data_IF_102859315052
#
_entry.id   IF_102859315052
#
_cell.length_a   1.000
_cell.length_b   1.000
_cell.length_c   1.000
_cell.angle_alpha   90.00
_cell.angle_beta   90.00
_cell.angle_gamma   90.00
#
_symmetry.space_group_name_H-M   'P 1'
#
loop_
_entity.id
_entity.type
_entity.pdbx_description
1 polymer ?
#
# COMPACT_ATOMS: atom_id res chain seq x y z
N UNK A 1 38.14 -6.08 -21.74
CA UNK A 1 39.04 -7.51 -21.53
C UNK A 1 39.55 -7.70 -20.07
N UNK A 2 39.55 -8.31 -19.44
CA UNK A 2 39.82 -9.04 -18.04
C UNK A 2 38.54 -8.61 -17.13
N UNK A 3 38.17 -9.52 -16.44
CA UNK A 3 37.03 -10.28 -15.71
C UNK A 3 37.16 -10.48 -14.75
N UNK A 4 36.58 -9.93 -13.26
CA UNK A 4 36.64 -10.07 -12.01
C UNK A 4 35.67 -11.45 -11.03
N UNK A 5 36.19 -12.40 -10.78
CA UNK A 5 35.75 -13.73 -10.39
C UNK A 5 35.04 -13.46 -9.15
N UNK A 6 33.77 -13.85 -9.15
CA UNK A 6 33.30 -14.25 -7.34
C UNK A 6 32.93 -15.93 -7.71
N UNK A 7 33.35 -16.86 -7.26
CA UNK A 7 32.84 -18.38 -7.56
C UNK A 7 31.84 -18.83 -6.19
N UNK A 8 30.59 -19.54 -6.26
CA UNK A 8 30.18 -20.08 -5.38
C UNK A 8 30.38 -21.64 -5.85
N UNK A 9 30.55 -22.53 -5.06
CA UNK A 9 30.22 -24.01 -5.24
C UNK A 9 29.35 -24.88 -5.80
N UNK A 10 28.81 -25.59 -6.81
CA UNK A 10 28.42 -26.03 -7.63
C UNK A 10 28.50 -28.15 -6.57
N UNK A 11 27.36 -28.31 -5.79
CA UNK A 11 27.29 -29.34 -5.31
C UNK A 11 26.51 -30.13 -5.65
N UNK A 12 26.46 -31.62 -6.11
CA UNK A 12 26.30 -32.56 -7.12
C UNK A 12 25.21 -33.72 -6.19
N UNK A 13 24.13 -34.05 -6.38
CA UNK A 13 23.67 -35.60 -5.85
C UNK A 13 23.44 -36.19 -7.09
N UNK A 14 24.29 -37.20 -7.33
CA UNK A 14 24.05 -38.25 -8.05
C UNK A 14 23.27 -39.77 -7.61
N UNK A 15 22.42 -39.92 -8.15
CA UNK A 15 21.91 -41.39 -8.32
C UNK A 15 20.69 -41.96 -7.43
N UNK A 16 20.11 -42.64 -8.41
CA UNK A 16 18.73 -43.80 -8.78
C UNK A 16 17.61 -43.57 -7.72
N UNK A 17 16.72 -43.61 -8.45
CA UNK A 17 15.88 -44.54 -8.45
C UNK A 17 14.77 -45.40 -7.44
N UNK A 18 13.56 -45.26 -7.41
CA UNK A 18 12.50 -45.73 -6.94
C UNK A 18 11.14 -45.20 -7.65
N UNK A 19 10.82 -46.42 -8.57
CA UNK A 19 9.40 -46.58 -8.88
C UNK A 19 8.27 -46.64 -7.61
N UNK A 20 7.18 -45.74 -7.31
CA UNK A 20 6.48 -46.35 -6.27
C UNK A 20 4.73 -45.62 -7.01
N UNK A 21 4.30 -47.08 -7.02
CA UNK A 21 2.89 -47.08 -7.95
C UNK A 21 1.94 -46.16 -7.28
N UNK A 22 1.35 -45.60 -8.16
CA UNK A 22 0.16 -45.40 -7.68
C UNK A 22 -1.37 -46.14 -8.16
N UNK A 23 -2.11 -46.54 -6.55
CA UNK A 23 -2.76 -47.57 -6.81
C UNK A 23 -4.02 -46.37 -6.64
N UNK A 24 -4.87 -46.74 -7.24
CA UNK A 24 -6.09 -46.22 -7.23
C UNK A 24 -7.07 -46.33 -5.56
N UNK A 25 -7.11 -45.66 -4.93
CA UNK A 25 -8.24 -45.81 -4.19
C UNK A 25 -9.50 -45.01 -4.20
N UNK A 26 -10.43 -46.02 -3.87
CA UNK A 26 -12.19 -45.51 -3.82
C UNK A 26 -13.00 -44.35 -3.61
N UNK A 27 -13.54 -43.64 -4.25
CA UNK A 27 -14.40 -42.87 -3.74
C UNK A 27 -15.55 -43.62 -2.56
N UNK A 28 -16.09 -43.29 -1.19
CA UNK A 28 -17.01 -43.60 -0.78
C UNK A 28 -18.39 -42.50 -0.93
N UNK A 29 -19.29 -43.08 -2.08
CA UNK A 29 -21.18 -42.37 -1.86
C UNK A 29 -21.42 -41.47 -0.45
N UNK A 30 -21.82 -40.29 -0.88
CA UNK A 30 -22.76 -39.44 0.07
C UNK A 30 -23.90 -40.51 0.47
N UNK A 31 -25.29 -40.86 1.36
CA UNK A 31 -26.28 -40.79 1.46
C UNK A 31 -26.88 -39.34 1.26
N UNK A 32 -27.60 -39.09 0.80
CA UNK A 32 -29.00 -38.15 0.95
C UNK A 32 -29.61 -37.95 1.90
N UNK A 33 -29.69 -36.35 2.10
CA UNK A 33 -30.76 -36.05 3.04
C UNK A 33 -31.20 -34.63 2.40
N UNK A 34 -32.66 -34.73 1.75
CA UNK A 34 -32.89 -33.52 1.59
C UNK A 34 -33.64 -32.48 3.36
N UNK A 35 -33.63 -31.28 3.23
CA UNK A 35 -34.28 -30.42 4.19
C UNK A 35 -34.05 -29.04 3.48
N UNK A 36 -35.66 -29.12 3.09
CA UNK A 36 -36.31 -27.49 2.39
C UNK A 36 -35.89 -26.40 4.23
N UNK A 37 -35.63 -25.45 4.44
CA UNK A 37 -35.75 -24.60 5.78
C UNK A 37 -35.48 -23.39 4.88
N UNK A 38 -36.38 -22.27 5.21
CA UNK A 38 -36.73 -20.90 5.43
C UNK A 38 -36.03 -20.21 6.30
N UNK A 39 -35.16 -19.50 5.67
CA UNK A 39 -34.39 -17.99 6.35
C UNK A 39 -35.34 -17.44 7.48
N UNK A 40 -34.81 -17.19 8.30
CA UNK A 40 -35.49 -16.75 9.46
C UNK A 40 -34.51 -15.78 10.30
N UNK A 41 -35.01 -14.46 9.28
CA UNK A 41 -34.30 -13.36 10.46
C UNK A 41 -34.96 -13.33 11.82
N UNK A 42 -33.97 -13.35 13.08
CA UNK A 42 -34.38 -12.98 14.32
C UNK A 42 -33.95 -11.72 14.90
N UNK A 43 -34.50 -10.61 14.80
CA UNK A 43 -34.05 -9.45 15.71
C UNK A 43 -34.10 -9.93 17.26
N UNK A 44 -32.57 -9.48 17.82
CA UNK A 44 -33.13 -9.50 19.42
C UNK A 44 -33.24 -8.18 19.64
N UNK A 45 -33.88 -7.66 20.71
CA UNK A 45 -33.94 -6.63 21.10
C UNK A 45 -34.17 -7.16 22.63
N UNK A 46 -33.04 -6.50 23.60
CA UNK A 46 -33.39 -6.27 25.14
C UNK A 46 -31.96 -6.25 25.84
N UNK A 47 -31.18 -5.16 26.41
CA UNK A 47 -31.80 -4.82 27.78
C UNK A 47 -30.66 -5.61 28.52
N UNK A 48 -29.40 -5.47 28.55
CA UNK A 48 -28.76 -5.75 30.23
C UNK A 48 -28.08 -4.01 30.37
N UNK A 49 -28.48 -4.21 31.57
CA UNK A 49 -27.81 -2.88 32.68
C UNK A 49 -26.55 -2.76 33.22
N UNK A 50 -26.05 -1.96 33.18
CA UNK A 50 -24.29 -1.92 33.48
C UNK A 50 -23.87 -2.12 34.84
N UNK A 51 -22.63 -2.31 35.17
CA UNK A 51 -22.04 -2.18 35.47
C UNK A 51 -20.73 -1.70 35.73
N UNK A 52 -20.58 -0.15 35.62
CA UNK A 52 -19.74 0.31 34.72
C UNK A 52 -18.23 0.06 35.63
N UNK A 53 -17.82 -0.70 34.90
CA UNK A 53 -15.67 -0.80 35.29
C UNK A 53 -15.77 0.81 34.06
N UNK A 54 -14.68 1.37 35.34
CA UNK A 54 -13.95 2.28 34.64
C UNK A 54 -12.80 2.12 33.78
N UNK A 55 -12.95 1.45 32.83
CA UNK A 55 -12.38 1.20 31.67
C UNK A 55 -12.26 2.94 31.32
N UNK A 56 -11.07 3.54 31.66
CA UNK A 56 -10.17 5.00 30.97
C UNK A 56 -10.37 4.95 29.30
N UNK A 57 -11.30 5.12 28.90
CA UNK A 57 -10.95 5.38 27.42
C UNK A 57 -10.20 6.57 27.21
N UNK A 58 -8.79 5.70 26.77
CA UNK A 58 -8.33 6.50 25.77
C UNK A 58 -9.18 6.83 24.87
N UNK A 59 -8.96 8.29 24.93
CA UNK A 59 -9.97 8.85 23.33
C UNK A 59 -9.42 8.30 22.40
N UNK A 60 -9.92 7.75 21.24
CA UNK A 60 -9.12 7.34 20.03
C UNK A 60 -8.24 8.33 18.91
N UNK A 61 -8.48 9.85 19.46
CA UNK A 61 -7.55 10.68 18.99
C UNK A 61 -6.19 10.61 19.52
N UNK A 62 -5.81 9.85 20.44
CA UNK A 62 -4.43 9.22 20.96
C UNK A 62 -3.76 8.21 20.26
N UNK A 63 -4.64 7.41 19.28
CA UNK A 63 -4.09 6.00 18.85
C UNK A 63 -4.21 6.25 17.01
N UNK A 64 -4.47 7.81 16.76
CA UNK A 64 -4.74 7.76 15.23
C UNK A 64 -3.21 8.43 14.92
N UNK A 65 -2.04 7.65 14.58
CA UNK A 65 -0.67 7.96 14.09
C UNK A 65 -0.66 8.41 12.61
N UNK A 66 -1.76 8.30 12.14
CA UNK A 66 -2.08 8.64 10.65
C UNK A 66 -3.58 7.89 10.16
N UNK A 67 -4.44 9.43 9.79
CA UNK A 67 -5.55 9.73 9.50
C UNK A 67 -5.86 11.10 9.33
N UNK A 68 -7.51 11.24 8.84
CA UNK A 68 -7.53 12.46 8.09
C UNK A 68 -7.22 13.38 8.91
N UNK A 69 -6.66 14.64 8.41
CA UNK A 69 -6.29 15.72 9.52
C UNK A 69 -7.35 16.44 9.19
N UNK A 70 -7.69 17.71 10.09
CA UNK A 70 -8.78 18.90 9.71
C UNK A 70 -7.53 19.79 9.17
N UNK A 71 -6.66 19.89 9.10
CA UNK A 71 -6.33 20.81 7.97
C UNK A 71 -5.35 20.19 7.06
N UNK A 72 -5.02 20.82 5.83
CA UNK A 72 -4.15 19.94 4.66
C UNK A 72 -2.61 19.76 5.58
N UNK A 73 -2.19 18.32 5.19
CA UNK A 73 -0.94 18.28 5.37
C UNK A 73 0.46 17.87 4.56
N UNK A 74 1.63 18.06 4.80
CA UNK A 74 3.05 18.13 4.25
C UNK A 74 4.06 17.12 4.71
N UNK A 75 5.01 16.49 4.38
CA UNK A 75 5.84 16.03 4.87
C UNK A 75 6.90 17.12 6.03
N UNK A 76 7.27 16.58 6.95
CA UNK A 76 8.56 17.69 7.49
C UNK A 76 9.67 17.54 7.57
N UNK A 77 9.81 16.35 6.63
CA UNK A 77 12.11 16.67 6.17
C UNK A 77 11.30 16.16 5.10
N UNK A 78 12.53 16.00 3.98
CA UNK A 78 12.85 15.86 2.20
C UNK A 78 13.75 14.59 2.47
N UNK A 79 12.65 13.44 1.64
CA UNK A 79 13.20 11.58 1.92
C UNK A 79 12.83 11.32 0.59
N UNK A 80 13.71 10.03 0.08
CA UNK A 80 13.64 9.76 -1.43
C UNK A 80 14.47 8.71 -1.59
N UNK A 81 14.07 7.84 -2.87
CA UNK A 81 14.38 6.78 -3.08
C UNK A 81 14.99 6.49 -4.54
N UNK A 82 15.75 5.93 -4.68
CA UNK A 82 16.28 5.52 -6.37
C UNK A 82 15.79 4.02 -6.44
N UNK A 83 15.85 3.72 -7.63
CA UNK A 83 15.57 2.68 -8.40
C UNK A 83 15.11 2.37 -9.77
N UNK A 84 14.54 1.04 -10.21
CA UNK A 84 14.29 1.25 -12.07
C UNK A 84 12.60 1.25 -11.86
N UNK A 85 12.34 1.58 -12.98
CA UNK A 85 11.04 1.66 -13.23
C UNK A 85 10.11 0.12 -13.46
N UNK A 86 9.54 -0.17 -13.61
CA UNK A 86 8.43 -1.29 -13.41
C UNK A 86 9.14 -1.83 -15.21
N UNK A 87 8.49 -0.99 -15.80
CA UNK A 87 7.88 -0.96 -17.39
C UNK A 87 9.02 -0.83 -18.17
N UNK A 88 9.28 0.67 -17.97
CA UNK A 88 10.78 1.02 -18.64
C UNK A 88 11.98 0.72 -18.27
N UNK A 89 12.46 -0.05 -16.99
CA UNK A 89 13.91 -0.27 -16.67
C UNK A 89 14.71 1.28 -16.87
N UNK A 90 14.11 2.37 -16.65
CA UNK A 90 15.29 3.57 -16.49
C UNK A 90 14.83 3.51 -15.25
N UNK A 91 16.31 4.05 -14.66
CA UNK A 91 16.76 4.32 -13.30
C UNK A 91 16.25 5.74 -13.36
N UNK A 92 16.01 6.11 -12.37
CA UNK A 92 15.24 7.00 -11.49
C UNK A 92 15.60 7.35 -10.12
N UNK A 93 15.76 8.70 -9.89
CA UNK A 93 15.85 9.16 -8.54
C UNK A 93 14.55 9.79 -7.99
N UNK A 94 13.72 9.55 -7.07
CA UNK A 94 12.78 10.79 -6.63
C UNK A 94 12.63 10.74 -5.61
N UNK A 95 12.30 12.13 -4.90
CA UNK A 95 12.73 13.02 -3.71
C UNK A 95 11.24 13.67 -3.47
N UNK A 96 10.74 13.11 -2.55
CA UNK A 96 9.66 14.12 -1.47
C UNK A 96 9.73 15.11 -0.87
N UNK A 97 9.56 16.51 -1.28
CA UNK A 97 9.99 17.70 -0.69
C UNK A 97 8.33 18.49 0.26
N UNK A 98 8.77 19.07 1.34
CA UNK A 98 7.47 19.75 1.80
C UNK A 98 6.91 20.91 0.92
N UNK A 99 5.78 21.13 1.25
CA UNK A 99 5.00 21.92 -0.20
C UNK A 99 3.75 22.76 0.55
N UNK A 100 3.59 24.17 0.66
CA UNK A 100 2.49 25.15 0.91
C UNK A 100 1.30 24.36 0.87
N UNK A 101 0.81 25.19 1.43
CA UNK A 101 -0.99 24.69 1.32
C UNK A 101 -1.04 24.96 0.31
N UNK A 102 -2.50 24.47 -0.27
CA UNK A 102 -3.21 24.36 -1.64
C UNK A 102 -1.96 24.00 -3.01
N UNK A 103 -1.02 23.61 -2.59
CA UNK A 103 -0.18 23.43 -3.98
C UNK A 103 -0.72 22.17 -4.39
N UNK A 104 -1.33 21.19 -3.90
CA UNK A 104 -1.57 19.60 -3.92
C UNK A 104 -0.18 18.96 -4.31
N UNK A 105 -0.24 17.84 -4.83
CA UNK A 105 0.96 17.01 -5.32
C UNK A 105 1.31 17.61 -6.72
N UNK A 106 2.64 17.37 -6.54
CA UNK A 106 3.18 17.36 -8.01
C UNK A 106 4.37 17.27 -8.70
N UNK A 107 4.54 16.67 -9.90
CA UNK A 107 5.92 16.20 -9.78
C UNK A 107 6.66 17.49 -10.88
N UNK A 108 7.97 17.28 -10.49
CA UNK A 108 8.92 18.37 -10.93
C UNK A 108 10.24 17.51 -11.31
N UNK A 109 10.70 17.90 -12.56
CA UNK A 109 11.66 17.07 -13.49
C UNK A 109 13.29 18.23 -13.09
N UNK A 110 13.93 17.32 -12.26
CA UNK A 110 15.24 17.78 -11.84
C UNK A 110 16.57 18.05 -12.63
N UNK A 111 17.51 18.63 -13.05
CA UNK A 111 18.79 18.88 -14.38
C UNK A 111 19.43 17.33 -13.03
N UNK A 112 20.25 16.55 -13.78
CA UNK A 112 21.00 15.23 -13.46
C UNK A 112 22.04 16.06 -12.87
N UNK A 113 22.35 15.19 -11.76
CA UNK A 113 23.20 15.42 -10.82
C UNK A 113 22.66 16.14 -9.46
N UNK A 114 21.11 16.27 -9.58
CA UNK A 114 20.95 17.20 -8.50
C UNK A 114 20.13 16.15 -7.09
N UNK A 115 20.12 15.26 -7.73
CA UNK A 115 19.51 14.30 -6.45
C UNK A 115 20.83 13.37 -6.20
N UNK A 116 21.24 12.58 -7.53
CA UNK A 116 22.38 11.59 -7.47
C UNK A 116 23.72 11.69 -6.40
N UNK A 117 23.99 13.06 -6.23
CA UNK A 117 25.11 13.78 -5.31
C UNK A 117 24.71 13.72 -4.04
N UNK A 118 23.10 13.82 -3.89
CA UNK A 118 23.13 13.66 -2.50
C UNK A 118 22.63 12.23 -2.24
N UNK A 119 22.20 11.38 -2.78
CA UNK A 119 21.69 9.55 -2.32
C UNK A 119 23.14 9.56 -2.54
N UNK A 120 24.38 9.41 -3.18
CA UNK A 120 25.62 8.97 -2.73
C UNK A 120 26.10 9.40 -1.93
N UNK A 121 26.23 10.58 -0.88
CA UNK A 121 26.85 10.95 -0.03
C UNK A 121 25.18 10.37 1.37
N UNK A 122 24.06 9.97 1.46
CA UNK A 122 23.63 9.42 1.93
C UNK A 122 23.79 7.92 1.54
N UNK A 123 23.91 7.34 0.80
CA UNK A 123 24.44 6.04 0.84
C UNK A 123 25.66 5.54 1.60
N UNK A 124 26.71 6.81 1.43
CA UNK A 124 27.55 6.85 2.06
C UNK A 124 27.48 7.01 4.18
N UNK A 125 26.56 7.26 4.59
CA UNK A 125 25.60 7.50 5.82
C UNK A 125 24.77 6.59 6.06
N UNK A 126 24.27 5.68 5.26
CA UNK A 126 23.17 4.84 5.60
C UNK A 126 23.28 3.63 6.62
N UNK A 127 24.78 4.12 6.88
CA UNK A 127 25.10 3.12 8.76
C UNK A 127 23.91 4.12 9.54
N UNK A 128 23.43 4.96 9.30
CA UNK A 128 22.67 5.78 10.58
C UNK A 128 20.80 4.59 10.55
N UNK A 129 21.37 4.22 11.80
CA UNK A 129 20.61 3.26 12.37
C UNK A 129 18.91 4.15 12.71
N UNK A 130 17.91 4.00 11.87
CA UNK A 130 16.55 4.18 12.27
C UNK A 130 16.48 4.23 13.70
N UNK A 131 15.75 5.48 14.27
CA UNK A 131 15.44 5.67 16.16
C UNK A 131 14.80 4.35 15.80
N UNK A 132 15.71 3.39 17.15
CA UNK A 132 15.75 1.88 17.18
C UNK A 132 13.75 1.62 17.61
N UNK A 133 12.87 2.56 18.14
CA UNK A 133 11.48 1.98 18.24
C UNK A 133 10.48 1.92 16.81
N UNK A 134 10.86 2.89 15.87
CA UNK A 134 10.62 2.13 14.42
C UNK A 134 10.76 1.18 13.82
N UNK A 135 12.35 0.78 13.89
CA UNK A 135 12.78 -0.28 13.40
C UNK A 135 12.12 -1.61 14.18
N UNK A 136 11.72 -1.32 15.52
CA UNK A 136 11.06 -2.27 16.60
C UNK A 136 9.77 -2.31 15.90
N UNK A 137 9.07 -1.29 15.62
CA UNK A 137 7.52 -0.83 15.14
C UNK A 137 8.02 -1.82 13.70
N UNK A 138 8.57 -2.01 13.03
CA UNK A 138 8.07 -2.39 11.20
C UNK A 138 8.67 -3.81 11.48
N UNK A 139 9.94 -4.16 12.24
CA UNK A 139 10.46 -5.33 12.46
C UNK A 139 9.35 -6.04 13.46
N UNK A 140 8.62 -5.47 14.02
CA UNK A 140 7.49 -6.29 15.24
C UNK A 140 6.11 -6.64 14.55
N UNK A 141 5.73 -5.85 12.67
CA UNK A 141 4.96 -6.43 12.33
C UNK A 141 5.10 -6.71 10.87
N UNK A 142 6.52 -7.54 10.83
CA UNK A 142 6.82 -8.25 9.75
C UNK A 142 6.00 -9.73 9.81
N UNK A 143 5.88 -10.21 9.02
CA UNK A 143 4.64 -11.62 8.63
C UNK A 143 5.91 -12.78 9.91
N UNK A 144 6.31 -12.72 10.43
CA UNK A 144 6.67 -13.36 11.57
C UNK A 144 5.97 -13.54 12.80
N UNK A 145 4.71 -13.53 12.57
CA UNK A 145 3.70 -13.87 14.27
C UNK A 145 4.24 -14.71 14.52
N UNK A 146 5.38 -15.70 14.27
CA UNK A 146 5.49 -16.86 15.07
C UNK A 146 6.65 -17.02 16.04
N UNK A 147 7.47 -15.71 15.65
CA UNK A 147 9.08 -16.31 16.43
C UNK A 147 8.92 -15.17 18.05
N UNK A 148 8.14 -14.33 17.97
CA UNK A 148 7.41 -13.39 19.34
C UNK A 148 6.33 -13.92 20.23
N UNK A 149 5.44 -14.68 19.40
CA UNK A 149 4.56 -15.52 20.38
C UNK A 149 5.62 -16.75 21.23
N UNK A 150 6.92 -16.84 20.80
CA UNK A 150 7.61 -18.71 21.35
C UNK A 150 8.26 -17.74 22.76
N UNK A 151 9.01 -16.53 22.33
CA UNK A 151 9.34 -15.80 23.64
C UNK A 151 8.30 -15.41 24.40
N UNK A 152 7.08 -14.88 24.64
CA UNK A 152 5.91 -14.19 25.30
C UNK A 152 5.92 -15.77 26.11
N UNK A 153 5.26 -16.62 25.52
CA UNK A 153 4.79 -17.72 25.96
C UNK A 153 5.53 -18.68 27.17
N UNK A 154 7.33 -18.22 26.80
CA UNK A 154 7.90 -18.84 27.85
C UNK A 154 8.19 -17.79 29.10
N UNK A 155 7.80 -16.37 29.12
CA UNK A 155 7.99 -15.51 29.83
C UNK A 155 6.41 -15.90 31.02
N UNK A 156 5.11 -16.27 30.30
CA UNK A 156 4.12 -16.50 30.50
C UNK A 156 4.01 -17.58 31.50
N UNK A 157 5.25 -18.80 30.99
CA UNK A 157 5.17 -19.96 32.09
C UNK A 157 6.28 -19.63 33.13
N UNK A 158 7.21 -18.81 32.90
CA UNK A 158 8.22 -18.10 34.04
C UNK A 158 7.16 -18.07 35.48
N UNK A 159 6.04 -16.68 35.00
CA UNK A 159 5.52 -15.90 36.12
C UNK A 159 4.50 -16.89 36.43
N UNK A 160 3.83 -17.51 35.50
CA UNK A 160 2.78 -18.64 36.48
C UNK A 160 3.23 -19.50 37.34
N UNK A 161 5.10 -19.97 37.14
CA UNK A 161 5.76 -20.72 37.88
C UNK A 161 6.06 -20.22 39.26
N UNK A 162 6.11 -18.84 39.29
CA UNK A 162 6.95 -17.39 40.54
C UNK A 162 5.19 -17.64 41.15
N UNK A 163 3.82 -17.60 40.70
CA UNK A 163 2.74 -17.43 40.74
C UNK A 163 2.42 -15.15 40.91
N UNK A 164 3.31 -15.07 40.13
CA UNK A 164 2.80 -13.64 40.10
C UNK A 164 1.84 -13.40 38.46
N UNK A 165 1.20 -14.09 38.21
CA UNK A 165 0.05 -13.68 37.33
C UNK A 165 -0.91 -15.20 37.39
N UNK A 166 -2.09 -15.09 37.50
CA UNK A 166 -3.12 -16.07 37.29
C UNK A 166 -3.95 -16.01 36.11
N UNK A 167 -4.04 -16.71 34.81
CA UNK A 167 -4.82 -16.16 33.89
C UNK A 167 -4.14 -17.21 32.94
N UNK A 168 -4.77 -17.38 31.54
CA UNK A 168 -4.35 -17.96 30.36
C UNK A 168 -3.40 -17.06 29.56
N UNK A 169 -2.85 -17.68 28.64
CA UNK A 169 -1.88 -16.56 27.74
C UNK A 169 -2.28 -15.67 27.35
N UNK A 170 -3.52 -15.80 26.63
CA UNK A 170 -4.32 -14.56 26.00
C UNK A 170 -4.69 -13.94 27.14
N UNK A 171 -4.68 -13.97 28.44
CA UNK A 171 -5.46 -12.81 29.24
C UNK A 171 -4.18 -12.35 29.60
N UNK A 172 -3.11 -12.98 29.47
CA UNK A 172 -1.83 -12.45 30.29
C UNK A 172 -0.76 -11.46 29.05
N UNK A 173 -1.40 -12.01 27.73
CA UNK A 173 -1.10 -11.09 26.48
C UNK A 173 -1.61 -9.88 26.85
N UNK A 174 -3.39 -9.84 26.52
CA UNK A 174 -3.87 -9.14 26.35
C UNK A 174 -3.74 -7.62 27.51
N UNK A 175 -2.83 -7.76 28.62
CA UNK A 175 -3.03 -6.66 29.81
C UNK A 175 -1.03 -5.89 29.60
N UNK A 176 -0.93 -6.84 28.79
CA UNK A 176 0.74 -6.30 28.59
C UNK A 176 0.52 -5.36 26.98
N UNK A 177 -0.15 -6.49 25.86
CA UNK A 177 0.09 -5.82 24.88
C UNK A 177 -0.57 -4.33 24.42
N UNK A 178 -1.80 -3.47 25.56
CA UNK A 178 -2.44 -2.13 25.79
C UNK A 178 -1.33 -1.28 26.00
N UNK A 179 -0.62 -1.52 27.11
CA UNK A 179 0.39 -0.90 27.65
C UNK A 179 1.50 -0.48 27.00
N UNK A 180 2.23 -1.99 26.11
CA UNK A 180 2.60 -1.80 25.22
C UNK A 180 3.03 -0.96 24.08
N UNK A 181 1.95 -1.47 23.73
CA UNK A 181 1.50 -0.27 22.24
C UNK A 181 1.14 0.97 22.50
N UNK A 182 0.36 1.43 23.51
CA UNK A 182 0.56 2.39 24.11
C UNK A 182 1.82 3.36 24.59
N UNK A 183 2.66 2.47 24.78
CA UNK A 183 4.04 3.03 24.98
C UNK A 183 4.82 3.43 23.42
N UNK A 184 4.92 2.18 23.23
CA UNK A 184 5.61 2.13 21.43
C UNK A 184 5.03 3.23 21.10
N UNK A 185 3.51 3.79 20.74
CA UNK A 185 3.02 4.61 20.00
C UNK A 185 3.74 5.77 20.71
N UNK A 186 3.65 6.01 22.38
CA UNK A 186 4.31 7.53 22.73
C UNK A 186 5.24 7.20 22.28
N UNK A 187 6.48 6.18 22.38
CA UNK A 187 7.79 6.03 21.63
C UNK A 187 7.42 6.78 19.98
N UNK A 188 6.92 6.12 19.37
CA UNK A 188 6.87 6.13 18.20
C UNK A 188 6.55 8.00 17.80
N UNK A 189 5.36 8.26 18.31
CA UNK A 189 5.07 10.10 18.71
C UNK A 189 6.51 10.84 18.70
N UNK A 190 6.80 10.13 20.18
CA UNK A 190 7.97 11.49 20.52
C UNK A 190 9.27 11.54 19.30
N UNK A 191 9.72 10.16 18.81
CA UNK A 191 10.50 9.87 17.51
C UNK A 191 9.85 10.79 16.30
N UNK A 192 8.53 10.73 16.04
CA UNK A 192 7.99 11.58 14.75
C UNK A 192 8.00 13.13 15.49
N UNK A 193 7.61 13.23 16.55
CA UNK A 193 7.91 14.96 17.20
C UNK A 193 9.44 15.88 16.96
N UNK A 194 10.11 14.61 17.07
CA UNK A 194 11.63 15.21 17.25
C UNK A 194 12.22 15.36 15.62
N UNK A 195 11.74 14.52 14.40
CA UNK A 195 11.84 14.90 12.92
C UNK A 195 11.93 16.69 12.55
N UNK A 196 13.35 16.58 12.23
CA UNK A 196 13.44 18.06 12.16
C UNK A 196 12.44 18.54 11.06
N UNK A 197 12.34 20.24 11.16
CA UNK A 197 11.19 21.22 10.67
C UNK A 197 11.61 21.31 9.23
N UNK A 198 11.88 21.04 8.00
CA UNK A 198 12.50 21.49 7.04
C UNK A 198 12.13 22.57 6.27
N UNK A 199 11.94 23.67 5.52
CA UNK A 199 11.66 24.49 5.10
C UNK A 199 10.89 24.05 3.84
N UNK A 200 9.88 24.69 3.48
CA UNK A 200 9.40 24.52 1.54
C UNK A 200 10.82 25.09 0.67
N UNK A 201 10.79 23.64 0.04
CA UNK A 201 11.84 24.45 -0.95
C UNK A 201 10.46 25.98 -1.81
N UNK A 202 12.00 26.87 -2.33
CA UNK A 202 10.72 27.76 -2.91
C UNK A 202 10.50 27.22 -4.33
N UNK A 203 9.64 27.49 -5.31
CA UNK A 203 9.07 26.97 -6.38
C UNK A 203 9.96 27.88 -7.42
N UNK A 204 10.40 26.81 -8.44
CA UNK A 204 11.69 27.19 -9.82
C UNK A 204 10.88 27.39 -10.75
N UNK A 205 10.40 29.51 -11.16
CA UNK A 205 10.09 29.47 -12.26
C UNK A 205 10.29 28.41 -13.96
N UNK A 206 9.53 28.19 -14.38
CA UNK A 206 9.31 27.40 -15.32
C UNK A 206 10.32 26.12 -15.03
N UNK A 207 10.15 26.04 -13.73
CA UNK A 207 10.57 24.12 -13.98
C UNK A 207 9.82 23.31 -14.96
N UNK A 208 10.35 22.01 -15.39
CA UNK A 208 9.21 21.23 -16.10
C UNK A 208 8.71 20.60 -14.69
N UNK A 209 7.14 20.65 -14.85
CA UNK A 209 6.26 20.18 -14.14
C UNK A 209 5.13 19.43 -14.82
N UNK A 210 4.24 18.53 -13.83
CA UNK A 210 2.77 18.40 -14.19
C UNK A 210 2.29 17.65 -12.53
N UNK A 211 1.02 18.31 -12.52
CA UNK A 211 0.15 18.10 -11.40
C UNK A 211 0.11 16.79 -11.35
N UNK A 212 -0.50 16.30 -10.13
CA UNK A 212 -0.92 14.82 -9.71
C UNK A 212 -2.46 15.27 -9.78
N UNK A 213 -2.75 15.34 -10.92
CA UNK A 213 -4.23 15.64 -11.37
C UNK A 213 -5.05 15.21 -12.40
N UNK A 214 -6.22 14.73 -12.53
CA UNK A 214 -7.21 13.86 -13.64
C UNK A 214 -6.61 14.99 -14.69
N UNK A 215 -6.52 16.03 -14.61
CA UNK A 215 -6.78 16.87 -16.31
C UNK A 215 -5.35 16.38 -16.68
N UNK A 216 -4.20 15.98 -16.08
CA UNK A 216 -3.03 15.78 -16.90
C UNK A 216 -2.65 13.80 -16.86
N UNK A 217 -4.05 13.32 -16.83
CA UNK A 217 -3.91 11.89 -16.70
C UNK A 217 -4.01 11.62 -18.40
N UNK A 218 -3.29 10.39 -18.73
CA UNK A 218 -3.54 10.11 -20.03
C UNK A 218 -3.79 8.63 -20.34
N UNK A 219 -4.37 8.25 -21.11
CA UNK A 219 -4.70 6.66 -20.72
C UNK A 219 -3.80 5.95 -22.01
N UNK A 220 -2.34 6.00 -21.29
CA UNK A 220 -1.37 5.55 -22.47
C UNK A 220 -1.23 3.73 -22.45
N UNK A 221 -1.37 3.16 -21.15
CA UNK A 221 -1.33 2.11 -20.67
C UNK A 221 -2.63 1.28 -19.93
N UNK A 222 -3.01 0.04 -19.70
CA UNK A 222 -3.72 -0.74 -19.29
C UNK A 222 -3.06 -1.11 -18.04
N UNK A 223 -1.73 -1.21 -17.57
CA UNK A 223 -1.04 -1.74 -16.95
C UNK A 223 -0.17 -0.61 -15.50
N UNK A 224 -0.41 0.59 -16.01
CA UNK A 224 0.18 1.74 -15.14
C UNK A 224 -0.33 3.10 -15.63
N UNK A 225 -0.74 4.30 -14.70
CA UNK A 225 -0.80 5.35 -14.93
C UNK A 225 -0.11 6.25 -15.45
N UNK A 226 -0.64 7.28 -16.11
CA UNK A 226 0.68 8.28 -17.18
C UNK A 226 0.06 10.04 -16.66
N UNK A 227 1.44 10.67 -16.36
CA UNK A 227 1.06 12.35 -16.32
C UNK A 227 1.28 12.32 -17.46
N UNK A 228 0.90 13.31 -18.03
CA UNK A 228 1.59 14.28 -19.11
C UNK A 228 1.48 15.59 -19.07
N UNK A 229 2.62 16.75 -18.74
CA UNK A 229 2.12 18.09 -19.29
C UNK A 229 2.93 18.32 -20.65
N UNK A 230 2.89 19.30 -21.18
CA UNK A 230 3.64 19.98 -22.36
C UNK A 230 5.58 19.83 -21.86
N UNK A 231 5.91 19.87 -20.82
CA UNK A 231 7.44 20.02 -20.03
C UNK A 231 7.54 18.52 -20.27
N UNK A 232 6.68 17.95 -19.38
CA UNK A 232 7.37 16.17 -18.78
C UNK A 232 6.15 15.24 -18.77
N UNK A 233 6.90 13.99 -18.86
CA UNK A 233 5.63 12.98 -18.57
C UNK A 233 5.89 12.02 -17.55
N UNK A 234 5.57 11.54 -16.45
CA UNK A 234 5.60 10.91 -15.28
C UNK A 234 4.50 9.06 -15.51
N UNK A 235 5.21 7.97 -15.71
CA UNK A 235 4.62 7.01 -15.48
C UNK A 235 4.77 6.31 -13.85
N UNK A 236 4.01 5.34 -13.95
CA UNK A 236 3.72 3.76 -12.74
C UNK A 236 3.80 4.70 -11.55
N UNK A 237 2.97 6.16 -11.36
CA UNK A 237 2.98 6.83 -10.07
C UNK A 237 1.60 6.55 -8.89
N UNK A 238 1.03 5.91 -9.47
CA UNK A 238 -0.65 4.77 -8.81
C UNK A 238 0.37 4.67 -7.57
N UNK A 239 1.64 3.67 -7.33
CA UNK A 239 1.94 3.14 -5.86
C UNK A 239 2.56 4.43 -4.95
N UNK A 240 2.89 5.52 -5.11
CA UNK A 240 3.69 6.69 -4.46
C UNK A 240 2.32 7.18 -4.22
N UNK A 241 1.21 7.84 -5.05
CA UNK A 241 0.03 7.97 -4.95
C UNK A 241 -0.84 7.58 -3.90
N UNK A 242 -0.93 6.27 -3.91
CA UNK A 242 -1.71 5.66 -2.88
C UNK A 242 -1.33 5.88 -1.23
N UNK A 243 0.15 5.82 -1.45
CA UNK A 243 0.71 6.51 -0.10
C UNK A 243 0.57 7.49 0.76
N UNK A 244 0.96 8.09 -0.44
CA UNK A 244 0.56 9.74 -0.21
C UNK A 244 -1.10 9.70 0.53
N UNK A 245 -1.73 9.69 -0.36
CA UNK A 245 -3.37 9.84 -0.22
C UNK A 245 -4.02 8.74 1.21
N UNK A 246 -3.42 7.69 1.10
CA UNK A 246 -3.53 6.72 2.59
C UNK A 246 -2.34 7.39 3.52
N UNK A 247 -1.46 8.07 3.68
CA UNK A 247 -0.89 8.67 4.79
C UNK A 247 -1.33 10.18 4.68
N UNK A 248 -2.26 10.48 4.40
CA UNK A 248 -2.82 12.08 4.43
C UNK A 248 -2.54 12.71 4.04
N UNK A 249 -0.86 12.81 2.95
CA UNK A 249 -0.20 14.16 2.44
C UNK A 249 -0.57 14.48 1.71
N UNK A 250 -1.20 15.88 1.57
CA UNK A 250 -2.15 16.87 0.48
C UNK A 250 -1.44 17.22 -0.41
N UNK A 251 -0.29 18.04 0.16
CA UNK A 251 0.94 18.96 -0.33
C UNK A 251 2.11 17.92 -0.72
N UNK A 252 2.84 17.72 -1.80
CA UNK A 252 3.75 17.51 -1.88
C UNK A 252 4.59 17.91 -2.67
N UNK A 253 5.96 18.09 -3.16
CA UNK A 253 6.45 18.75 -4.00
C UNK A 253 7.34 17.47 -4.58
N UNK A 254 6.93 16.62 -5.66
CA UNK A 254 7.34 15.29 -6.28
C UNK A 254 8.92 15.73 -7.02
N UNK A 255 9.98 15.67 -6.76
CA UNK A 255 10.80 15.25 -7.70
C UNK A 255 11.96 14.22 -8.11
N UNK A 256 11.96 14.05 -9.64
CA UNK A 256 12.63 13.53 -10.39
C UNK A 256 13.52 13.53 -11.04
N UNK A 257 14.84 12.94 -10.56
CA UNK A 257 15.89 12.51 -11.69
C UNK A 257 16.42 11.28 -12.61
N UNK A 258 16.39 11.54 -13.42
CA UNK A 258 16.47 10.13 -14.71
C UNK A 258 15.31 9.78 -15.39
N UNK A 259 14.93 8.55 -15.12
CA UNK A 259 13.70 8.00 -15.76
C UNK A 259 12.73 8.67 -15.49
N UNK A 260 11.28 8.48 -16.67
CA UNK A 260 10.35 9.04 -16.88
C UNK A 260 9.27 8.39 -15.70
N UNK A 261 9.65 6.80 -15.35
CA UNK A 261 8.82 5.99 -14.37
C UNK A 261 9.19 6.46 -12.76
N UNK A 262 8.47 6.25 -12.06
CA UNK A 262 8.48 6.26 -10.69
C UNK A 262 9.00 5.02 -10.56
N UNK A 263 10.28 5.22 -9.79
CA UNK A 263 11.02 3.75 -9.21
C UNK A 263 10.39 2.57 -8.67
N UNK A 264 10.26 1.57 -9.20
CA UNK A 264 9.49 0.54 -8.11
C UNK A 264 10.58 -0.11 -7.47
N UNK A 265 10.29 0.05 -5.67
CA UNK A 265 11.29 -0.45 -4.67
C UNK A 265 11.08 -1.95 -4.47
N UNK A 266 9.58 -2.39 -4.20
CA UNK A 266 9.64 -4.29 -4.42
C UNK A 266 8.59 -4.37 -5.29
N UNK A 267 7.61 -3.50 -5.83
CA UNK A 267 6.16 -3.12 -6.59
C UNK A 267 5.65 -3.44 -5.50
N UNK A 268 5.15 -2.86 -4.41
CA UNK A 268 4.59 -2.57 -3.31
C UNK A 268 4.41 -1.41 -3.13
N UNK A 269 3.58 -0.97 -2.70
CA UNK A 269 3.24 0.78 -1.70
C UNK A 269 4.13 1.03 -0.33
N UNK A 270 4.52 0.00 -0.18
CA UNK A 270 5.20 -0.57 1.30
C UNK A 270 6.15 0.27 1.31
N UNK A 271 6.85 0.47 0.49
CA UNK A 271 8.34 1.36 0.32
C UNK A 271 8.11 2.90 0.69
N UNK A 272 7.47 3.27 -0.08
CA UNK A 272 6.48 4.71 -0.07
C UNK A 272 5.87 4.90 1.09
N UNK A 273 5.40 4.55 1.96
CA UNK A 273 4.61 4.39 3.04
C UNK A 273 5.77 4.54 4.05
N UNK A 274 6.76 3.45 4.46
CA UNK A 274 7.90 3.85 5.25
C UNK A 274 8.61 5.27 5.05
N UNK A 275 9.14 5.54 4.25
CA UNK A 275 9.74 6.53 3.74
C UNK A 275 8.95 7.98 4.29
N UNK A 276 7.51 7.81 3.98
CA UNK A 276 6.69 9.15 4.37
C UNK A 276 6.44 8.79 5.50
N UNK A 277 6.76 7.84 6.25
CA UNK A 277 6.39 7.89 7.59
C UNK A 277 7.57 8.10 8.46
N UNK A 278 9.33 7.95 7.98
CA UNK A 278 10.33 8.69 8.27
C UNK A 278 10.43 10.16 8.05
N UNK A 279 9.85 10.73 6.95
CA UNK A 279 9.64 12.17 6.79
C UNK A 279 8.62 13.08 7.89
N UNK A 280 8.30 12.21 8.50
CA UNK A 280 6.79 12.85 9.36
C UNK A 280 6.06 13.73 8.33
N UNK A 281 4.89 13.91 9.53
CA UNK A 281 3.90 14.97 8.78
C UNK A 281 3.62 16.44 9.64
N UNK A 282 3.45 17.27 9.13
CA UNK A 282 2.96 18.60 10.00
C UNK A 282 2.11 19.12 8.88
N UNK A 283 1.21 20.04 9.52
CA UNK A 283 0.22 20.85 8.55
C UNK A 283 0.86 21.72 7.56
N UNK A 284 0.29 22.12 6.08
CA UNK A 284 1.20 22.68 4.91
C UNK A 284 1.14 24.14 5.47
N UNK A 285 1.91 24.77 5.43
CA UNK A 285 2.58 26.17 5.67
C UNK A 285 1.60 26.88 6.97
N UNK A 286 1.56 27.93 7.44
CA UNK A 286 1.13 28.59 8.83
C UNK A 286 -0.37 28.54 9.00
N UNK A 287 -0.76 29.03 7.63
CA UNK A 287 -2.57 29.13 7.75
C UNK A 287 -3.56 28.29 7.95
N UNK A 288 -3.20 26.80 8.80
CA UNK A 288 -4.33 25.91 8.96
C UNK A 288 -5.05 26.17 7.71
N UNK A 289 -4.91 26.04 6.58
CA UNK A 289 -5.85 25.74 5.60
C UNK A 289 -6.78 24.29 5.96
N UNK A 290 -8.06 24.58 5.91
CA UNK A 290 -9.03 23.05 5.96
C UNK A 290 -8.61 22.06 4.80
N UNK A 291 -8.64 20.78 5.43
CA UNK A 291 -8.67 19.68 4.41
C UNK A 291 -10.24 19.36 4.76
N UNK A 292 -9.94 19.41 2.48
CA UNK A 292 -11.59 18.82 2.31
C UNK A 292 -11.71 17.50 1.67
N UNK A 293 -12.49 16.79 1.69
CA UNK A 293 -12.85 15.84 0.74
C UNK A 293 -13.90 16.14 -0.48
N UNK A 294 -13.84 16.08 -1.60
CA UNK A 294 -15.27 15.76 -2.59
C UNK A 294 -16.54 15.22 -1.87
N UNK A 295 -17.21 15.76 -2.01
CA UNK A 295 -18.38 14.87 -2.23
C UNK A 295 -19.33 15.06 -3.27
N UNK A 296 -19.81 13.35 -3.62
CA UNK A 296 -19.94 12.87 -4.74
C UNK A 296 -21.39 12.94 -4.35
N UNK A 297 -22.53 13.94 -5.44
CA UNK A 297 -24.15 14.26 -5.46
C UNK A 297 -24.60 12.87 -6.14
N UNK A 298 -24.13 12.14 -6.60
CA UNK A 298 -25.15 10.80 -7.56
C UNK A 298 -23.98 9.91 -8.02
N UNK A 299 -24.37 8.72 -7.73
CA UNK A 299 -23.58 7.13 -8.51
C UNK A 299 -23.20 7.80 -9.38
N UNK A 300 -21.74 7.45 -9.62
CA UNK A 300 -21.17 7.21 -11.08
C UNK A 300 -20.67 5.60 -11.18
N UNK A 301 -20.96 4.99 -12.26
CA UNK A 301 -20.98 3.68 -13.19
C UNK A 301 -20.32 3.73 -14.24
N UNK A 302 -18.94 3.29 -14.49
CA UNK A 302 -18.12 2.70 -15.71
C UNK A 302 -17.41 1.52 -15.79
N UNK A 303 -18.16 0.83 -17.16
CA UNK A 303 -18.07 -0.55 -17.07
C UNK A 303 -17.54 -1.10 -18.97
N UNK A 304 -16.17 -2.10 -18.96
CA UNK A 304 -16.15 -2.48 -20.15
C UNK A 304 -16.68 -3.86 -20.85
N UNK A 305 -16.57 -4.00 -21.65
CA UNK A 305 -17.36 -4.92 -22.50
C UNK A 305 -16.90 -6.72 -22.28
N UNK A 306 -15.44 -6.85 -21.33
CA UNK A 306 -15.11 -7.89 -20.98
C UNK A 306 -16.11 -8.29 -19.32
N UNK A 307 -16.88 -6.95 -18.24
CA UNK A 307 -17.50 -6.87 -17.35
C UNK A 307 -16.83 -6.78 -16.27
N UNK A 308 -15.56 -5.89 -16.68
CA UNK A 308 -14.87 -4.77 -15.92
C UNK A 308 -15.78 -3.94 -15.47
N UNK A 309 -15.92 -3.44 -14.60
CA UNK A 309 -16.20 -2.24 -14.14
C UNK A 309 -16.27 -1.37 -12.78
N UNK A 310 -16.11 -0.43 -12.53
CA UNK A 310 -16.06 0.81 -11.38
C UNK A 310 -17.40 1.31 -11.08
N UNK A 311 -17.48 1.52 -9.99
CA UNK A 311 -18.66 2.33 -9.35
C UNK A 311 -18.59 3.25 -8.13
N UNK A 312 -19.01 4.22 -8.23
CA UNK A 312 -19.01 4.82 -7.10
C UNK A 312 -20.62 5.15 -6.43
N UNK A 313 -20.68 5.38 -5.50
CA UNK A 313 -21.93 5.41 -4.75
C UNK A 313 -21.54 6.49 -3.17
N UNK A 314 -22.37 7.99 -3.40
CA UNK A 314 -22.58 8.46 -2.20
C UNK A 314 -22.41 7.72 -0.83
N UNK A 315 -21.69 8.36 -0.08
CA UNK A 315 -21.34 7.90 1.19
C UNK A 315 -21.04 9.22 2.35
N UNK A 316 -20.85 8.62 3.64
CA UNK A 316 -20.31 9.58 4.20
C UNK A 316 -19.42 9.37 5.08
N UNK A 317 -18.36 8.48 4.60
CA UNK A 317 -16.99 8.06 4.47
C UNK A 317 -16.48 7.58 2.96
N UNK A 318 -15.37 7.77 2.99
CA UNK A 318 -14.30 7.10 1.77
C UNK A 318 -13.80 5.74 1.97
N UNK A 319 -14.63 4.90 1.11
CA UNK A 319 -14.05 3.57 1.29
C UNK A 319 -14.03 3.30 0.20
N UNK A 320 -12.79 2.52 -0.48
CA UNK A 320 -12.07 1.50 -1.66
C UNK A 320 -12.40 0.14 -1.29
N UNK A 321 -13.47 -0.70 -2.83
CA UNK A 321 -13.44 -1.73 -2.61
C UNK A 321 -12.90 -2.10 -4.17
N UNK A 322 -11.76 -3.42 -3.80
CA UNK A 322 -11.27 -3.47 -5.24
C UNK A 322 -11.37 -5.14 -5.33
N UNK A 323 -11.83 -5.99 -6.36
CA UNK A 323 -11.72 -7.20 -6.51
C UNK A 323 -11.06 -8.05 -7.95
N UNK A 324 -11.01 -8.99 -7.90
CA UNK A 324 -10.50 -9.54 -9.20
C UNK A 324 -10.61 -10.58 -9.67
N UNK A 325 -11.26 -10.90 -11.16
CA UNK A 325 -11.10 -12.15 -11.16
C UNK A 325 -10.16 -13.30 -12.22
N UNK A 326 -9.52 -14.07 -11.32
CA UNK A 326 -8.69 -14.92 -11.50
C UNK A 326 -8.86 -16.19 -11.07
N UNK A 327 -10.49 -16.28 -11.66
CA UNK A 327 -10.43 -17.76 -11.99
C UNK A 327 -10.45 -19.01 -12.39
N UNK A 328 -9.08 -18.45 -13.43
CA UNK A 328 -8.39 -19.05 -14.23
C UNK A 328 -7.32 -19.57 -13.99
N UNK A 329 -6.72 -18.77 -12.81
CA UNK A 329 -5.35 -18.95 -11.78
C UNK A 329 -5.96 -19.56 -10.37
N UNK A 330 -6.31 -20.94 -10.16
CA UNK A 330 -7.13 -21.55 -9.11
C UNK A 330 -6.49 -21.76 -7.93
N UNK A 331 -5.18 -21.11 -7.77
CA UNK A 331 -4.43 -20.61 -6.78
C UNK A 331 -5.12 -19.52 -5.71
N UNK A 332 -5.18 -18.38 -6.40
CA UNK A 332 -5.65 -17.36 -6.61
C UNK A 332 -7.38 -17.01 -6.32
N UNK A 333 -7.84 -17.58 -7.46
CA UNK A 333 -9.41 -17.59 -7.82
C UNK A 333 -9.48 -16.23 -7.71
N UNK A 334 -11.52 -15.72 -7.11
CA UNK A 334 -12.11 -14.42 -7.12
C UNK A 334 -11.91 -14.00 -5.70
N UNK A 335 -11.27 -12.89 -5.25
CA UNK A 335 -10.95 -12.05 -4.51
C UNK A 335 -11.22 -10.35 -4.31
N UNK A 336 -11.56 -10.57 -2.93
CA UNK A 336 -12.07 -8.87 -2.63
C UNK A 336 -10.93 -8.36 -1.45
N UNK A 337 -10.86 -7.58 -1.32
CA UNK A 337 -10.53 -6.33 -0.66
C UNK A 337 -11.19 -5.45 -0.22
N UNK A 338 -11.07 -4.63 1.12
CA UNK A 338 -11.68 -3.38 1.34
C UNK A 338 -10.80 -2.49 1.86
N UNK A 339 -10.76 -1.36 2.04
CA UNK A 339 -9.87 -0.35 2.84
C UNK A 339 -10.68 0.75 2.96
N UNK A 340 -10.99 1.37 4.38
CA UNK A 340 -11.32 2.54 4.47
C UNK A 340 -10.22 3.67 4.92
N UNK A 341 -10.59 5.41 4.20
CA UNK A 341 -9.89 6.05 4.70
C UNK A 341 -8.86 6.87 5.77
N UNK A 342 -10.24 6.46 6.62
CA UNK A 342 -9.73 6.58 8.17
C UNK A 342 -9.04 5.49 9.16
N UNK A 343 -8.79 4.21 8.53
CA UNK A 343 -7.76 3.21 8.56
C UNK A 343 -6.64 2.97 7.84
N UNK A 344 -5.61 4.29 7.98
CA UNK A 344 -4.49 4.61 7.37
C UNK A 344 -3.33 3.12 7.67
N UNK A 345 -3.55 2.79 9.26
CA UNK A 345 -2.89 1.75 9.75
C UNK A 345 -3.40 0.64 8.69
N UNK A 346 -4.48 -0.24 8.49
CA UNK A 346 -4.69 -0.84 7.99
C UNK A 346 -4.45 -0.79 6.30
N UNK A 347 -4.52 0.51 6.00
CA UNK A 347 -3.39 0.44 4.45
C UNK A 347 -1.90 0.10 4.54
N UNK A 348 -1.47 0.10 5.08
CA UNK A 348 0.03 -0.01 5.78
C UNK A 348 0.06 -0.81 6.07
N UNK A 349 -0.51 -1.86 6.72
CA UNK A 349 0.04 -3.51 7.21
C UNK A 349 -0.98 -4.28 6.41
N UNK A 350 -2.06 -3.70 5.59
CA UNK A 350 -2.67 -4.26 4.91
C UNK A 350 -2.29 -4.50 3.34
N UNK A 351 -2.97 -3.38 2.75
CA UNK A 351 -2.74 -3.23 1.10
C UNK A 351 -1.73 -2.60 0.90
N UNK A 352 -0.62 -1.80 1.47
CA UNK A 352 0.55 -1.50 0.98
C UNK A 352 1.41 -2.86 0.82
N UNK A 353 1.83 -3.69 1.42
CA UNK A 353 2.64 -4.76 1.06
C UNK A 353 2.36 -5.52 0.01
N UNK A 354 1.09 -4.93 -0.66
CA UNK A 354 0.80 -6.28 -1.81
C UNK A 354 1.42 -5.46 -3.02
N UNK A 355 2.02 -6.97 -3.66
CA UNK A 355 2.90 -6.57 -4.55
C UNK A 355 2.25 -6.85 -5.87
N UNK A 356 2.46 -6.57 -6.76
CA UNK A 356 2.10 -6.15 -8.35
C UNK A 356 2.21 -8.18 -8.78
N UNK A 357 0.83 -8.45 -9.54
CA UNK A 357 0.68 -9.84 -9.70
C UNK A 357 0.25 -10.08 -11.53
N UNK A 358 1.26 -11.14 -11.46
CA UNK A 358 1.02 -11.61 -13.11
C UNK A 358 0.38 -13.18 -13.12
N UNK A 359 -0.89 -13.24 -13.76
CA UNK A 359 -1.61 -14.58 -14.00
C UNK A 359 -0.70 -15.28 -14.52
N UNK A 360 0.33 -15.56 -15.61
CA UNK A 360 1.13 -16.56 -15.56
C UNK A 360 2.53 -16.07 -16.19
N UNK A 361 2.94 -17.60 -16.66
CA UNK A 361 4.72 -16.95 -17.22
C UNK A 361 4.31 -16.61 -18.54
N UNK A 362 3.07 -17.31 -19.54
CA UNK A 362 3.42 -17.03 -20.61
C UNK A 362 2.97 -15.71 -20.72
N UNK A 363 1.61 -14.91 -19.74
CA UNK A 363 0.96 -13.34 -19.96
C UNK A 363 2.75 -12.65 -19.43
N UNK A 364 3.76 -12.92 -19.00
CA UNK A 364 4.76 -12.23 -18.45
C UNK A 364 5.52 -11.99 -19.70
N UNK A 365 5.71 -13.11 -20.51
CA UNK A 365 6.68 -13.04 -21.48
C UNK A 365 6.11 -12.04 -22.59
N UNK A 366 4.78 -12.45 -22.65
CA UNK A 366 4.28 -11.32 -23.71
C UNK A 366 4.26 -10.05 -23.42
N UNK A 367 4.03 -9.43 -21.91
CA UNK A 367 4.24 -8.46 -21.76
C UNK A 367 5.48 -7.67 -21.91
N UNK A 368 6.92 -8.71 -21.67
CA UNK A 368 8.19 -8.58 -21.65
C UNK A 368 8.55 -7.83 -23.10
N UNK A 369 7.69 -8.63 -24.01
CA UNK A 369 7.82 -8.92 -25.60
C UNK A 369 7.19 -7.54 -26.35
N UNK A 370 6.22 -7.31 -24.96
CA UNK A 370 5.38 -5.85 -25.89
C UNK A 370 5.96 -4.53 -25.17
N UNK A 371 7.17 -4.91 -24.75
CA UNK A 371 8.05 -3.89 -23.92
C UNK A 371 7.30 -3.17 -22.89
N UNK A 372 6.86 -3.99 -22.14
CA UNK A 372 6.39 -3.46 -20.44
C UNK A 372 7.39 -4.96 -19.98
N UNK A 373 7.47 -4.45 -18.39
CA UNK A 373 7.85 -5.10 -17.22
C UNK A 373 9.42 -5.16 -17.27
N UNK A 374 9.86 -4.02 -18.27
CA UNK A 374 11.75 -4.71 -18.80
C UNK A 374 12.42 -4.69 -17.37
N UNK A 375 11.76 -3.42 -16.30
CA UNK A 375 12.63 -3.59 -15.31
C UNK A 375 12.61 -4.76 -13.88
N UNK A 376 11.34 -5.66 -14.20
CA UNK A 376 10.60 -6.33 -13.20
C UNK A 376 12.12 -7.69 -13.35
N UNK A 377 12.25 -7.82 -11.83
CA UNK A 377 13.12 -9.15 -11.36
C UNK A 377 12.10 -9.88 -10.62
N UNK A 378 13.09 -11.50 -10.53
CA UNK A 378 11.99 -12.51 -9.70
C UNK A 378 11.17 -12.14 -8.38
N UNK A 379 12.43 -10.99 -7.75
CA UNK A 379 11.46 -10.51 -6.32
C UNK A 379 10.23 -9.31 -6.69
N UNK A 380 10.32 -9.08 -7.94
CA UNK A 380 9.79 -7.46 -8.26
C UNK A 380 8.27 -7.86 -8.46
N UNK A 381 7.47 -8.88 -8.79
CA UNK A 381 6.34 -9.46 -9.10
C UNK A 381 6.11 -10.48 -9.10
N UNK A 382 4.90 -10.96 -8.28
CA UNK A 382 4.67 -12.01 -8.11
C UNK A 382 3.73 -12.95 -9.29
N UNK A 383 4.11 -14.22 -9.79
CA UNK A 383 3.46 -14.95 -11.44
C UNK A 383 2.85 -15.75 -10.70
N UNK A 384 1.61 -16.04 -11.59
CA UNK A 384 1.09 -17.60 -11.21
C UNK A 384 0.97 -18.49 -12.02
N UNK A 385 1.47 -19.75 -11.13
CA UNK A 385 1.86 -20.79 -11.82
C UNK A 385 0.77 -22.40 -10.95
N UNK A 386 -0.17 -22.09 -12.14
CA UNK A 386 -1.57 -23.29 -11.93
C UNK A 386 -1.61 -23.34 -10.41
N UNK A 387 -1.57 -24.01 -9.61
CA UNK A 387 -1.53 -24.31 -8.36
C UNK A 387 -0.39 -23.77 -7.58
N UNK A 388 0.44 -22.78 -7.82
CA UNK A 388 0.80 -22.31 -7.12
C UNK A 388 1.31 -20.86 -7.92
N UNK A 389 2.51 -20.20 -7.09
CA UNK A 389 3.31 -19.01 -7.85
C UNK A 389 4.81 -19.67 -7.63
N UNK A 390 5.72 -18.88 -9.15
CA UNK A 390 6.85 -18.85 -9.63
C UNK A 390 7.53 -18.23 -8.65
N UNK A 391 7.53 -18.14 -7.42
CA UNK A 391 7.80 -17.50 -6.95
C UNK A 391 9.12 -18.29 -5.47
N UNK A 392 10.04 -17.88 -4.89
CA UNK A 392 11.01 -19.15 -3.98
C UNK A 392 10.96 -17.93 -2.95
N UNK A 393 10.04 -16.87 -3.01
CA UNK A 393 9.53 -16.27 -1.82
C UNK A 393 8.45 -16.38 -1.04
N UNK A 394 7.45 -17.37 -1.87
CA UNK A 394 5.90 -17.75 -1.49
C UNK A 394 5.86 -17.17 -0.24
N UNK A 395 6.55 -17.17 0.94
CA UNK A 395 6.30 -16.73 2.28
C UNK A 395 5.63 -15.73 2.57
N UNK A 396 6.46 -14.33 1.63
CA UNK A 396 5.63 -13.28 1.41
C UNK A 396 4.79 -13.17 0.88
N UNK A 397 3.82 -14.05 0.56
CA UNK A 397 2.60 -13.37 -0.45
C UNK A 397 1.58 -14.05 0.61
N UNK A 398 0.59 -13.01 0.72
CA UNK A 398 -0.61 -13.66 1.70
C UNK A 398 -2.05 -13.78 1.20
N UNK A 399 -1.56 -15.07 0.12
CA UNK A 399 -2.68 -15.09 -0.70
C UNK A 399 -3.56 -14.38 -1.03
N UNK A 400 -3.61 -13.03 -1.01
CA UNK A 400 -4.68 -11.58 -1.61
C UNK A 400 -4.01 -10.76 -1.52
N UNK A 401 -2.69 -11.12 -2.12
CA UNK A 401 -2.20 -9.48 -2.54
C UNK A 401 -2.94 -9.21 -3.81
N UNK A 402 -3.40 -10.30 -4.94
CA UNK A 402 -4.04 -9.30 -6.46
C UNK A 402 -4.93 -8.67 -6.07
N UNK A 403 -5.72 -8.99 -4.98
CA UNK A 403 -7.32 -7.94 -4.56
C UNK A 403 -6.74 -6.71 -3.33
N UNK A 404 -5.62 -7.16 -3.12
CA UNK A 404 -4.71 -5.79 -1.89
C UNK A 404 -4.19 -4.67 -2.53
N UNK A 405 -3.31 -5.07 -3.81
CA UNK A 405 -2.65 -4.50 -4.74
C UNK A 405 -3.55 -3.51 -6.02
N UNK A 406 -4.50 -4.47 -6.15
CA UNK A 406 -5.65 -3.63 -6.74
C UNK A 406 -6.52 -2.70 -5.88
N UNK A 407 -6.48 -2.46 -4.71
CA UNK A 407 -7.15 -1.87 -3.97
C UNK A 407 -5.67 -0.22 -3.90
N UNK A 408 -4.81 -0.84 -3.46
CA UNK A 408 -3.26 0.16 -3.75
C UNK A 408 -3.70 0.61 -5.31
N UNK A 409 -3.57 0.72 -5.95
CA UNK A 409 -4.33 0.94 -7.88
C UNK A 409 -5.06 2.08 -7.52
N UNK A 410 -6.37 1.39 -7.48
CA UNK A 410 -7.27 2.49 -7.33
C UNK A 410 -7.17 3.53 -6.31
N UNK A 411 -6.79 3.64 -5.55
CA UNK A 411 -6.22 4.20 -4.23
C UNK A 411 -5.57 5.63 -4.87
N UNK A 412 -4.56 4.78 -5.27
CA UNK A 412 -3.77 5.74 -5.83
C UNK A 412 -4.28 6.75 -7.57
N UNK A 413 -5.06 5.84 -8.06
CA UNK A 413 -5.97 6.47 -9.50
C UNK A 413 -6.70 7.81 -8.63
N UNK A 414 -7.48 7.16 -7.92
CA UNK A 414 -9.00 8.33 -7.08
C UNK A 414 -7.10 9.73 -6.32
N UNK A 415 -6.58 9.13 -6.23
CA UNK A 415 -5.76 10.52 -5.60
C UNK A 415 -5.59 11.51 -6.54
N UNK A 416 -5.70 11.23 -7.90
CA UNK A 416 -5.71 12.29 -9.15
C UNK A 416 -6.82 13.08 -8.96
N UNK A 417 -7.99 12.90 -8.25
CA UNK A 417 -9.09 13.96 -7.95
C UNK A 417 -8.26 14.67 -6.97
N UNK A 418 -7.35 14.77 -6.32
CA UNK A 418 -6.96 15.86 -5.35
C UNK A 418 -7.20 17.12 -6.09
N UNK A 419 -8.14 18.06 -5.58
CA UNK A 419 -7.77 19.47 -6.23
C UNK A 419 -7.20 20.42 -5.16
N UNK A 420 -6.09 21.47 -5.16
CA UNK A 420 -5.89 22.72 -4.43
C UNK A 420 -5.48 22.07 -2.89
N UNK A 421 -4.65 21.07 -2.81
CA UNK A 421 -4.16 20.76 -1.65
C UNK A 421 -5.44 19.69 -0.73
N UNK A 422 -6.36 19.28 -1.27
CA UNK A 422 -7.98 18.66 -0.76
C UNK A 422 -7.35 16.97 -1.01
N UNK A 423 -8.00 16.12 -0.17
CA UNK A 423 -7.99 14.76 -0.40
C UNK A 423 -8.56 14.22 -2.06
N UNK A 424 -7.81 12.98 -2.43
CA UNK A 424 -8.79 12.80 -3.68
C UNK A 424 -10.07 11.81 -3.73
N UNK A 425 -10.00 11.10 -2.44
CA UNK A 425 -11.01 9.93 -2.56
C UNK A 425 -12.24 10.71 -2.03
N UNK A 426 -13.06 11.06 -2.81
CA UNK A 426 -14.54 11.37 -2.69
C UNK A 426 -15.25 10.52 -1.48
N UNK A 427 -15.95 11.42 -0.93
CA UNK A 427 -17.26 10.53 0.20
C UNK A 427 -17.89 9.65 -0.27
N UNK A 428 -17.72 8.58 -0.72
CA UNK A 428 -18.43 7.63 -1.46
C UNK A 428 -17.66 6.27 -1.35
N UNK A 429 -18.44 4.98 -1.25
CA UNK A 429 -17.75 3.88 -1.74
C UNK A 429 -17.57 3.32 -2.97
N UNK A 430 -16.22 3.20 -3.23
CA UNK A 430 -15.66 3.04 -4.95
C UNK A 430 -15.78 1.48 -4.79
N UNK A 431 -16.23 0.84 -5.92
CA UNK A 431 -15.81 -0.51 -5.65
C UNK A 431 -15.73 -0.33 -7.62
N UNK A 432 -14.21 -1.51 -7.73
CA UNK A 432 -13.53 -2.09 -8.58
C UNK A 432 -13.60 -3.37 -8.33
N UNK A 433 -13.75 -3.80 -9.99
CA UNK A 433 -13.85 -5.02 -10.32
C UNK A 433 -13.17 -5.53 -11.79
N UNK A 434 -12.20 -5.99 -11.50
CA UNK A 434 -11.13 -6.58 -12.66
C UNK A 434 -10.39 -5.18 -13.40
N UNK A 435 -10.62 -3.86 -12.19
CA UNK A 435 -10.35 -2.31 -13.52
C UNK A 435 -8.93 -2.52 -13.42
N UNK A 436 -8.79 -1.73 -15.02
CA UNK A 436 -7.23 -1.47 -15.21
C UNK A 436 -7.01 -0.44 -15.14
N UNK A 437 -5.88 0.27 -15.29
CA UNK A 437 -5.63 1.63 -15.49
C UNK A 437 -6.50 2.31 -16.51
N UNK A 438 -6.75 1.81 -17.50
CA UNK A 438 -7.45 2.39 -18.09
C UNK A 438 -9.15 2.39 -18.17
N UNK A 439 -9.75 1.79 -17.36
CA UNK A 439 -10.75 1.37 -16.61
C UNK A 439 -10.61 2.83 -15.56
N UNK A 440 -9.76 3.16 -15.23
CA UNK A 440 -8.93 3.84 -13.98
C UNK A 440 -9.38 5.54 -14.11
N UNK A 441 -8.92 5.32 -15.59
CA UNK A 441 -9.00 6.77 -16.48
C UNK A 441 -10.24 7.51 -17.07
N UNK A 442 -11.06 6.34 -17.11
CA UNK A 442 -12.16 6.81 -17.84
C UNK A 442 -12.89 7.24 -17.06
N UNK A 443 -13.55 5.97 -15.54
CA UNK A 443 -14.03 6.52 -14.11
C UNK A 443 -13.60 7.77 -13.58
N UNK A 444 -12.08 8.35 -14.16
CA UNK A 444 -11.97 9.45 -13.16
C UNK A 444 -12.40 10.43 -14.05
N UNK A 445 -12.57 10.24 -15.67
CA UNK A 445 -12.89 11.42 -15.88
C UNK A 445 -14.82 11.34 -15.55
N UNK A 446 -15.46 10.61 -15.38
CA UNK A 446 -16.68 10.31 -15.31
C UNK A 446 -16.89 11.35 -13.66
N UNK A 447 -16.08 10.54 -12.82
CA UNK A 447 -16.43 11.57 -11.31
C UNK A 447 -15.56 12.82 -11.54
N UNK A 448 -14.86 12.94 -12.25
CA UNK A 448 -14.71 14.66 -12.55
C UNK A 448 -15.80 15.35 -12.40
N UNK A 449 -16.32 14.96 -13.78
CA UNK A 449 -17.66 15.55 -14.23
C UNK A 449 -18.88 15.54 -13.32
N UNK A 450 -18.69 14.57 -12.44
CA UNK A 450 -20.07 15.11 -11.32
C UNK A 450 -19.76 15.65 -10.17
N UNK A 451 -18.14 15.79 -9.77
CA UNK A 451 -17.74 16.68 -9.04
C UNK A 451 -18.08 18.17 -9.27
N UNK A 452 -18.47 18.51 -10.43
CA UNK A 452 -18.76 19.84 -11.47
C UNK A 452 -17.35 20.51 -11.16
N UNK A 453 -16.10 20.09 -11.63
CA UNK A 453 -14.89 20.45 -11.99
C UNK A 453 -14.40 21.07 -13.27
#
# INVERSE_FOLDING_TARGET
MQALRGSVLVSRPTGRGQRCALKAAAVPRRPHARNSGSVVVAAATESAKSSASKRRKVTEDKLVVTGPKPYQQTIKQTVGLAGIGLHTAEYAHVRLCPAPSKTGRYFVRVPDGTLSSVFDQAEAEADRELPSALTDFLQENEPEKGRRNLQFFQQWVDESELGSFTGTFDDWLGERTEEEAVRLLERIRAALDAIPVEPEPEPVKGEPRVDAHVSYLVSESPHYLTLQSDSMVVRGAEHLLAALEASGIDNCRIEIEGGSEIPMVDSTAFGWCEYIMRAGQRASGSDRTPRISPVLGAPVHVADAAGAFMVATPADTAVVSAGVDWADVPYVGRQWHAWAVEDAVGFVSGAAPARSCIKSMEQAFAYRRDGLYKGAGEASVTIGCGDSFHDDNADMFMGSDPARHAVVDAVGALALLAEGGNAGLPLAHVAAWDATHALHAEFLQAVAKELEW
#
